data_IF_051593857920
#
_entry.id   IF_051593857920
#
_cell.length_a   1.000
_cell.length_b   1.000
_cell.length_c   1.000
_cell.angle_alpha   90.00
_cell.angle_beta   90.00
_cell.angle_gamma   90.00
#
_symmetry.space_group_name_H-M   'P 1'
#
loop_
_entity.id
_entity.type
_entity.pdbx_description
1 polymer ?
#
# COMPACT_ATOMS: atom_id res chain seq x y z
N UNK A 1 0.33 -5.08 9.63
CA UNK A 1 0.98 -4.12 8.78
C UNK A 1 2.72 -4.05 9.18
N UNK A 2 3.03 -4.98 9.25
CA UNK A 2 4.46 -5.45 9.29
C UNK A 2 5.47 -4.92 8.75
N UNK A 3 5.30 -5.10 7.00
CA UNK A 3 5.89 -5.14 5.90
C UNK A 3 6.41 -3.59 5.70
N UNK A 4 5.14 -2.21 6.20
CA UNK A 4 5.21 -0.74 6.07
C UNK A 4 6.10 -0.67 6.86
N UNK A 5 6.14 -0.91 8.36
CA UNK A 5 7.23 -0.92 9.46
C UNK A 5 8.38 -1.03 9.38
N UNK A 6 8.99 -2.25 9.01
CA UNK A 6 9.97 -2.69 8.48
C UNK A 6 10.57 -1.75 7.42
N UNK A 7 9.63 -1.48 6.04
CA UNK A 7 10.75 -0.76 4.82
C UNK A 7 11.16 0.64 5.30
N UNK A 8 9.81 1.84 6.33
CA UNK A 8 10.03 2.36 7.18
C UNK A 8 10.87 2.70 7.84
N UNK A 9 11.85 1.31 8.54
CA UNK A 9 12.85 1.89 9.21
C UNK A 9 14.26 1.76 8.04
N UNK A 10 14.19 0.78 6.59
CA UNK A 10 14.48 0.94 5.75
C UNK A 10 14.63 2.52 5.13
N UNK A 11 14.36 3.31 5.50
CA UNK A 11 14.31 4.66 4.79
C UNK A 11 13.44 4.80 3.63
N UNK A 12 12.20 3.87 3.93
CA UNK A 12 11.28 3.89 2.41
C UNK A 12 9.82 4.60 3.08
N UNK A 13 9.06 4.98 2.13
CA UNK A 13 7.75 5.84 2.32
C UNK A 13 6.77 5.25 1.57
N UNK A 14 5.83 4.86 2.52
CA UNK A 14 4.63 4.08 2.09
C UNK A 14 3.70 5.33 2.17
N UNK A 15 3.34 4.80 0.34
CA UNK A 15 2.15 6.44 -0.51
C UNK A 15 0.77 5.69 -0.62
N UNK A 16 0.73 4.59 -0.58
CA UNK A 16 -0.85 4.06 -0.92
C UNK A 16 -1.21 2.73 -0.05
N UNK A 17 -1.89 2.55 0.01
CA UNK A 17 -2.64 1.16 0.64
C UNK A 17 -4.10 0.58 0.04
N UNK A 18 -4.16 -0.68 -0.67
CA UNK A 18 -5.28 -1.14 -1.34
C UNK A 18 -5.76 -2.36 -0.02
N UNK A 19 -7.35 -2.02 0.38
CA UNK A 19 -7.89 -3.65 0.74
C UNK A 19 -9.12 -3.69 0.06
N UNK A 20 -9.69 -4.73 0.81
CA UNK A 20 -11.49 -4.82 0.07
C UNK A 20 -12.13 -3.81 0.24
N UNK A 21 -11.87 -2.99 1.32
CA UNK A 21 -13.38 -2.43 1.05
C UNK A 21 -12.79 -0.81 0.41
N UNK A 22 -11.77 -0.46 -0.43
CA UNK A 22 -11.06 0.27 -1.16
C UNK A 22 -9.27 0.80 -0.59
N UNK A 23 -9.12 1.65 -1.26
CA UNK A 23 -7.95 2.23 -1.24
C UNK A 23 -7.63 4.13 -0.91
N UNK A 24 -6.40 3.86 -0.58
CA UNK A 24 -5.77 5.23 0.24
C UNK A 24 -4.63 5.37 -0.48
N UNK A 25 -4.67 6.73 -0.91
CA UNK A 25 -3.45 7.43 -0.96
C UNK A 25 -2.49 8.61 -0.58
N UNK A 26 -1.61 8.71 -0.01
CA UNK A 26 -0.80 9.77 0.58
C UNK A 26 0.99 9.89 -0.29
N UNK A 27 0.92 11.10 -1.52
CA UNK A 27 2.42 10.71 -1.62
C UNK A 27 3.78 11.75 -0.37
N UNK A 28 2.85 12.03 0.13
CA UNK A 28 3.40 12.82 1.67
C UNK A 28 4.20 11.10 2.80
N UNK A 29 3.35 10.20 2.52
CA UNK A 29 3.72 9.10 2.99
C UNK A 29 2.36 8.91 4.29
N UNK A 30 1.99 7.35 4.21
CA UNK A 30 1.21 7.03 5.14
C UNK A 30 1.66 5.95 6.39
N UNK A 31 1.43 6.83 7.60
CA UNK A 31 2.10 6.45 8.90
C UNK A 31 1.74 5.11 9.55
N UNK A 32 2.15 3.78 8.98
CA UNK A 32 1.93 2.53 9.71
C UNK A 32 0.75 2.73 10.95
N UNK A 33 1.91 2.83 12.09
CA UNK A 33 1.22 2.73 13.30
C UNK A 33 -0.34 3.35 13.42
N UNK A 34 -0.60 4.54 13.26
CA UNK A 34 -1.69 5.49 13.08
C UNK A 34 -2.53 4.69 11.99
N UNK A 35 -2.65 4.15 11.05
CA UNK A 35 -3.36 3.59 10.33
C UNK A 35 -3.92 2.35 10.85
N UNK A 36 -3.16 1.61 11.32
CA UNK A 36 -3.27 0.68 12.21
C UNK A 36 -4.05 0.26 13.54
N UNK A 37 -3.75 1.79 14.41
CA UNK A 37 -5.17 1.88 15.07
C UNK A 37 -6.01 2.97 14.78
N UNK A 38 -5.98 3.33 13.28
CA UNK A 38 -7.62 3.84 13.04
C UNK A 38 -8.05 2.30 12.50
N UNK A 39 -7.45 1.27 11.92
CA UNK A 39 -8.28 0.29 11.15
C UNK A 39 -8.97 -0.07 12.10
N UNK A 40 -8.20 -0.62 13.75
CA UNK A 40 -8.67 -1.41 14.65
C UNK A 40 -9.64 -0.84 15.13
N UNK A 41 -9.67 0.57 15.41
CA UNK A 41 -11.16 1.42 15.62
C UNK A 41 -12.06 1.93 15.19
N UNK A 42 -12.06 1.56 13.80
CA UNK A 42 -13.14 2.04 12.53
C UNK A 42 -13.56 0.63 12.29
N UNK A 43 -13.11 -0.83 11.87
CA UNK A 43 -12.80 -1.55 11.10
C UNK A 43 -12.60 -1.68 9.91
N UNK A 44 -11.97 -0.28 8.97
CA UNK A 44 -11.89 0.18 8.00
C UNK A 44 -10.89 0.92 7.89
N UNK A 45 -10.00 0.81 6.95
CA UNK A 45 -8.67 2.30 6.06
C UNK A 45 -9.73 3.29 5.65
N UNK A 46 -11.01 3.25 4.74
CA UNK A 46 -11.07 4.13 4.31
C UNK A 46 -11.81 5.29 5.57
N UNK A 47 -11.34 6.80 5.06
CA UNK A 47 -12.12 8.24 6.00
C UNK A 47 -10.50 8.20 6.75
N UNK A 48 -9.32 7.37 6.86
CA UNK A 48 -8.01 7.68 7.60
C UNK A 48 -7.64 9.16 7.64
N UNK A 49 -7.63 9.76 8.12
CA UNK A 49 -7.07 10.90 8.17
C UNK A 49 -5.83 11.79 7.69
N UNK A 50 -4.92 10.48 7.87
CA UNK A 50 -3.67 10.94 6.85
C UNK A 50 -3.73 10.75 5.61
N UNK A 51 -4.70 9.93 5.04
CA UNK A 51 -4.65 10.03 3.70
C UNK A 51 -5.74 10.62 2.75
N UNK A 52 -5.99 10.17 1.60
CA UNK A 52 -7.62 9.98 1.16
C UNK A 52 -7.82 9.37 0.20
N UNK A 53 -8.86 8.78 0.22
CA UNK A 53 -9.38 7.82 -1.08
C UNK A 53 -8.61 8.10 -2.10
N UNK A 54 -8.32 6.84 -3.15
CA UNK A 54 -7.83 6.66 -4.09
C UNK A 54 -9.06 5.63 -5.26
N UNK A 55 -9.49 5.93 -5.86
CA UNK A 55 -10.16 5.72 -7.00
C UNK A 55 -9.67 5.06 -8.14
N UNK A 56 -8.47 5.06 -8.44
CA UNK A 56 -7.46 4.65 -9.46
C UNK A 56 -7.09 3.25 -9.13
N UNK A 57 -6.60 2.75 -9.97
CA UNK A 57 -5.79 1.05 -9.79
C UNK A 57 -4.39 1.54 -9.01
N UNK A 58 -4.06 0.98 -8.03
CA UNK A 58 -3.06 1.26 -7.15
C UNK A 58 -1.81 0.96 -7.19
N UNK A 59 -2.17 -0.40 -8.08
CA UNK A 59 -1.15 -1.23 -8.64
C UNK A 59 -0.73 -0.75 -9.44
N UNK A 60 -1.02 0.18 -10.87
CA UNK A 60 -0.64 0.70 -11.76
C UNK A 60 0.13 2.19 -10.92
N UNK A 61 -0.22 2.85 -9.94
CA UNK A 61 0.48 3.65 -9.49
C UNK A 61 2.31 3.79 -9.33
N UNK A 62 2.08 5.23 -10.05
CA UNK A 62 4.20 5.05 -9.55
C UNK A 62 4.33 4.86 -8.18
N UNK A 63 5.00 3.94 -8.06
CA UNK A 63 5.92 2.88 -7.10
C UNK A 63 7.07 2.55 -7.34
N UNK A 64 8.55 2.17 -6.80
CA UNK A 64 9.17 1.58 -6.30
C UNK A 64 9.48 0.11 -5.95
N UNK A 65 8.80 0.22 -5.14
CA UNK A 65 8.06 -0.82 -4.29
C UNK A 65 6.46 -1.56 -4.20
N UNK A 66 6.24 -2.28 -4.94
CA UNK A 66 4.98 -2.69 -4.94
C UNK A 66 4.46 -4.44 -4.35
N UNK A 67 3.92 -4.12 -3.06
CA UNK A 67 3.65 -6.02 -1.93
C UNK A 67 2.18 -6.51 -2.53
N UNK A 68 2.12 -6.81 -3.30
CA UNK A 68 0.64 -7.56 -3.16
C UNK A 68 0.53 -8.83 -2.32
N UNK A 69 -0.41 -8.22 -1.12
CA UNK A 69 -0.46 -9.65 -0.55
C UNK A 69 -1.85 -9.81 0.12
N UNK A 70 -3.26 -9.51 -0.91
CA UNK A 70 -4.19 -9.52 -0.37
C UNK A 70 -5.27 -10.91 -1.17
N UNK A 71 -4.60 -11.46 -1.98
CA UNK A 71 -4.56 -13.09 -2.55
C UNK A 71 -4.03 -13.12 -3.52
N UNK A 72 -4.07 -14.89 -3.64
CA UNK A 72 -3.55 -15.31 -5.11
C UNK A 72 -3.92 -14.95 -5.92
N UNK A 73 -3.29 -14.44 -7.34
CA UNK A 73 -3.60 -14.11 -8.42
C UNK A 73 -4.22 -12.33 -8.37
N UNK A 74 -3.58 -11.27 -7.86
CA UNK A 74 -4.05 -9.83 -7.96
C UNK A 74 -2.77 -9.65 -9.50
N UNK A 75 -2.16 -10.04 -9.75
CA UNK A 75 -0.95 -10.16 -10.32
C UNK A 75 -1.67 -10.74 -11.86
N UNK A 76 -2.15 -10.70 -12.81
CA UNK A 76 -2.48 -11.29 -14.22
C UNK A 76 -1.63 -10.03 -15.13
N UNK A 77 -1.47 -11.27 -16.03
CA UNK A 77 -1.09 -10.79 -17.26
C UNK A 77 -1.46 -9.48 -18.04
N UNK A 78 -2.63 -8.96 -17.59
CA UNK A 78 -3.19 -7.98 -18.35
C UNK A 78 -2.26 -6.48 -17.55
N UNK A 79 -2.31 -6.98 -16.12
CA UNK A 79 -1.57 -5.27 -15.16
C UNK A 79 -0.14 -5.66 -15.30
N UNK A 80 0.31 -6.88 -15.56
CA UNK A 80 2.12 -7.06 -15.52
C UNK A 80 2.69 -6.29 -16.16
N UNK A 81 2.22 -5.93 -17.14
CA UNK A 81 3.22 -4.62 -17.96
C UNK A 81 3.11 -3.51 -17.78
N UNK A 82 1.58 -3.12 -16.63
CA UNK A 82 1.51 -1.53 -15.88
C UNK A 82 2.30 -1.29 -14.87
N UNK A 83 2.93 -2.58 -14.13
CA UNK A 83 3.33 -2.52 -12.64
C UNK A 83 4.99 -1.76 -12.56
N UNK A 84 4.59 -0.54 -12.38
CA UNK A 84 6.39 0.01 -12.49
C UNK A 84 7.10 -0.28 -11.38
N UNK A 85 7.03 -0.75 -10.19
CA UNK A 85 7.51 -1.38 -8.96
C UNK A 85 8.36 -2.96 -9.40
N UNK A 86 9.35 -3.08 -8.32
CA UNK A 86 10.25 -4.38 -8.35
C UNK A 86 9.27 -4.96 -6.85
N UNK A 87 9.26 -6.19 -7.56
CA UNK A 87 7.99 -7.09 -6.63
C UNK A 87 8.76 -7.58 -5.90
N UNK A 88 8.29 -7.49 -4.43
CA UNK A 88 8.82 -8.75 -3.08
C UNK A 88 7.57 -9.88 -2.58
N UNK A 89 8.05 -10.54 -1.97
CA UNK A 89 7.40 -11.74 -1.67
C UNK A 89 6.07 -11.78 -0.73
N UNK A 90 4.88 -12.43 -1.26
CA UNK A 90 3.74 -12.80 -0.31
C UNK A 90 3.24 -12.79 1.35
N UNK A 91 2.89 -11.69 1.55
CA UNK A 91 2.72 -11.61 2.96
C UNK A 91 0.95 -11.44 3.01
N UNK A 92 0.14 -11.65 3.69
CA UNK A 92 -1.42 -11.12 4.50
C UNK A 92 -2.06 -10.05 4.62
N UNK A 93 -1.04 -9.40 4.20
CA UNK A 93 -1.30 -7.18 4.15
C UNK A 93 -1.79 -6.81 2.86
N UNK A 94 -2.35 -5.93 2.87
CA UNK A 94 -2.95 -5.10 1.77
C UNK A 94 -1.90 -4.50 0.92
N UNK A 95 -2.40 -4.12 -0.15
CA UNK A 95 -1.29 -3.72 -1.48
C UNK A 95 -0.61 -2.64 -0.86
N UNK A 96 0.88 -2.38 -0.82
CA UNK A 96 1.22 -1.41 -0.55
C UNK A 96 2.39 -1.05 -2.04
N UNK A 97 2.06 0.77 -1.80
CA UNK A 97 2.84 1.30 -2.52
C UNK A 97 4.03 1.64 -2.33
N UNK A 98 5.54 1.98 -2.26
CA UNK A 98 6.47 2.20 -1.44
C UNK A 98 7.39 3.02 -2.12
N UNK A 99 7.85 4.51 -1.81
CA UNK A 99 9.02 4.93 -2.34
C UNK A 99 10.11 5.28 -1.26
N UNK A 100 11.40 5.13 -1.96
CA UNK A 100 12.60 5.39 -1.06
C UNK A 100 12.53 7.02 -0.70
N UNK A 101 12.86 7.52 0.72
CA UNK A 101 13.37 9.27 0.75
C UNK A 101 14.36 9.34 0.08
N UNK A 102 14.30 10.57 -0.54
CA UNK A 102 15.78 10.87 -1.26
C UNK A 102 15.69 12.23 -0.42
#
# INVERSE_FOLDING_TARGET
MHTVRYLHKAGAKCIGIAEVDGSIYNPEGIHAQKLEDYRMENGTIIGFPGAKPYEGDLLCEKCDILVPAASERQLTKQNASKIQAKVSKPALIPIVAIQPMT
#
